data_IF_213741981891
#
_entry.id   IF_213741981891
#
_cell.length_a   1.000
_cell.length_b   1.000
_cell.length_c   1.000
_cell.angle_alpha   90.00
_cell.angle_beta   90.00
_cell.angle_gamma   90.00
#
_symmetry.space_group_name_H-M   'P 1'
#
loop_
_entity.id
_entity.type
_entity.pdbx_description
1 polymer ?
#
# COMPACT_ATOMS: atom_id res chain seq x y z
N UNK A 1 -53.96 -16.72 -2.04
CA UNK A 1 -53.41 -17.93 -3.31
C UNK A 1 -52.62 -17.23 -4.54
N UNK A 2 -51.76 -16.41 -4.09
CA UNK A 2 -50.45 -16.02 -5.49
C UNK A 2 -49.24 -16.45 -5.77
N UNK A 3 -48.34 -16.58 -4.31
CA UNK A 3 -47.23 -17.06 -4.16
C UNK A 3 -46.38 -18.09 -5.34
N UNK A 4 -47.42 -19.02 -5.68
CA UNK A 4 -46.64 -20.62 -5.89
C UNK A 4 -45.91 -20.02 -7.39
N UNK A 5 -47.75 -19.22 -8.12
CA UNK A 5 -46.97 -18.69 -9.85
C UNK A 5 -45.35 -17.74 -9.91
N UNK A 6 -45.82 -16.95 -9.04
CA UNK A 6 -44.74 -15.93 -8.87
C UNK A 6 -43.53 -16.73 -8.40
N UNK A 7 -43.08 -17.56 -7.49
CA UNK A 7 -41.70 -18.47 -7.53
C UNK A 7 -41.73 -19.33 -8.91
N UNK A 8 -42.51 -19.84 -9.53
CA UNK A 8 -42.35 -20.62 -10.57
C UNK A 8 -41.73 -19.38 -11.84
N UNK A 9 -42.34 -18.40 -12.08
CA UNK A 9 -41.37 -17.35 -13.12
C UNK A 9 -40.47 -16.94 -12.33
N UNK A 10 -40.15 -16.56 -11.42
CA UNK A 10 -38.32 -16.02 -10.56
C UNK A 10 -37.69 -16.98 -11.04
N UNK A 11 -38.37 -18.50 -10.32
CA UNK A 11 -37.09 -19.12 -10.50
C UNK A 11 -36.57 -19.70 -12.12
N UNK A 12 -37.14 -19.35 -13.31
CA UNK A 12 -36.89 -19.31 -14.62
C UNK A 12 -36.57 -18.38 -14.68
N UNK A 13 -36.47 -16.94 -14.78
CA UNK A 13 -35.45 -16.19 -14.88
C UNK A 13 -34.11 -16.36 -13.78
N UNK A 14 -34.03 -16.97 -12.46
CA UNK A 14 -33.08 -17.36 -12.32
C UNK A 14 -32.38 -18.75 -13.17
N UNK A 15 -32.98 -19.62 -14.03
CA UNK A 15 -32.41 -20.60 -14.36
C UNK A 15 -31.79 -20.15 -15.68
N UNK A 16 -32.27 -19.02 -16.31
CA UNK A 16 -31.68 -18.39 -17.40
C UNK A 16 -30.46 -17.63 -17.29
N UNK A 17 -30.92 -16.82 -15.99
CA UNK A 17 -29.02 -15.92 -15.77
C UNK A 17 -28.36 -16.82 -15.28
N UNK A 18 -28.71 -18.36 -14.77
CA UNK A 18 -27.51 -19.02 -14.78
C UNK A 18 -26.70 -19.80 -15.88
N UNK A 19 -27.50 -20.03 -16.91
CA UNK A 19 -27.26 -20.51 -18.21
C UNK A 19 -26.42 -19.57 -18.81
N UNK A 20 -26.61 -18.14 -18.48
CA UNK A 20 -26.09 -16.91 -19.63
C UNK A 20 -24.62 -16.68 -18.63
N UNK A 21 -24.90 -17.37 -17.42
CA UNK A 21 -23.60 -17.10 -16.17
C UNK A 21 -22.53 -18.16 -17.13
N UNK A 22 -23.20 -19.31 -17.01
CA UNK A 22 -22.50 -20.94 -17.09
C UNK A 22 -21.85 -20.22 -18.67
N UNK A 23 -22.64 -20.10 -19.69
CA UNK A 23 -22.26 -19.79 -21.35
C UNK A 23 -20.90 -19.05 -21.13
N UNK A 24 -21.47 -17.65 -21.09
CA UNK A 24 -20.18 -16.68 -21.16
C UNK A 24 -18.69 -17.24 -19.93
N UNK A 25 -18.83 -18.02 -19.12
CA UNK A 25 -17.34 -18.48 -18.79
C UNK A 25 -17.01 -19.83 -19.30
N UNK A 26 -17.88 -20.75 -19.89
CA UNK A 26 -17.62 -21.41 -20.64
C UNK A 26 -16.86 -21.28 -21.84
N UNK A 27 -17.27 -19.93 -22.70
CA UNK A 27 -16.75 -19.53 -23.68
C UNK A 27 -15.44 -18.53 -23.85
N UNK A 28 -14.72 -18.62 -22.56
CA UNK A 28 -13.50 -17.93 -22.11
C UNK A 28 -11.86 -18.78 -23.00
N UNK A 29 -11.68 -18.36 -23.60
CA UNK A 29 -10.53 -18.95 -24.49
C UNK A 29 -9.13 -20.37 -23.31
N UNK A 30 -8.71 -21.03 -23.40
CA UNK A 30 -8.49 -22.02 -22.33
C UNK A 30 -6.47 -21.51 -22.34
N UNK A 31 -6.16 -20.85 -23.62
CA UNK A 31 -5.00 -19.85 -22.82
C UNK A 31 -4.83 -18.54 -22.27
N UNK A 32 -6.41 -17.87 -22.16
CA UNK A 32 -6.42 -17.25 -20.45
C UNK A 32 -6.96 -17.69 -19.55
N UNK A 33 -7.73 -19.32 -19.78
CA UNK A 33 -8.22 -19.83 -18.43
C UNK A 33 -6.65 -20.58 -17.71
N UNK A 34 -5.41 -20.65 -18.47
CA UNK A 34 -4.34 -21.01 -18.09
C UNK A 34 -3.71 -19.96 -17.22
N UNK A 35 -3.19 -18.98 -18.14
CA UNK A 35 -3.18 -17.94 -17.35
C UNK A 35 -3.23 -17.56 -15.96
N UNK A 36 -4.55 -17.19 -15.77
CA UNK A 36 -5.44 -17.29 -14.39
C UNK A 36 -4.96 -18.33 -13.30
N UNK A 37 -5.01 -19.93 -13.95
CA UNK A 37 -4.62 -20.72 -13.01
C UNK A 37 -3.08 -20.78 -12.40
N UNK A 38 -2.23 -20.79 -13.19
CA UNK A 38 -1.07 -20.07 -13.04
C UNK A 38 -0.98 -19.20 -12.13
N UNK A 39 -1.79 -18.48 -11.90
CA UNK A 39 -2.31 -16.88 -10.97
C UNK A 39 -2.39 -17.76 -9.74
N UNK A 40 -3.44 -18.53 -9.65
CA UNK A 40 -4.16 -18.92 -8.69
C UNK A 40 -3.05 -20.25 -8.15
N UNK A 41 -2.48 -21.07 -8.47
CA UNK A 41 -1.37 -21.75 -8.34
C UNK A 41 0.02 -20.98 -7.45
N UNK A 42 0.40 -19.94 -7.99
CA UNK A 42 1.37 -18.75 -7.46
C UNK A 42 0.49 -18.13 -6.03
N UNK A 43 -0.80 -18.09 -6.17
CA UNK A 43 -1.23 -17.85 -4.58
C UNK A 43 -1.05 -18.50 -3.57
N UNK A 44 -1.91 -19.59 -4.25
CA UNK A 44 -1.74 -20.91 -2.80
C UNK A 44 -0.53 -21.43 -2.43
N UNK A 45 0.27 -21.55 -3.28
CA UNK A 45 1.38 -22.13 -3.24
C UNK A 45 2.90 -20.89 -2.39
N UNK A 46 2.56 -19.85 -2.43
CA UNK A 46 3.36 -19.12 -1.51
C UNK A 46 2.75 -18.35 -0.25
N UNK A 47 1.19 -18.67 -0.20
CA UNK A 47 0.55 -18.34 1.08
C UNK A 47 0.14 -16.89 0.92
N UNK A 48 -0.27 -16.43 -0.17
CA UNK A 48 -0.08 -14.53 -0.42
C UNK A 48 -1.83 -14.36 -0.67
N UNK A 49 -1.95 -13.12 0.50
CA UNK A 49 -3.43 -13.05 0.56
C UNK A 49 -3.84 -11.86 -0.40
N UNK A 50 -4.60 -12.58 -1.61
CA UNK A 50 -5.13 -12.27 -2.20
C UNK A 50 -6.49 -13.57 -2.94
N UNK A 51 -7.97 -12.65 -2.85
CA UNK A 51 -9.06 -13.35 -3.35
C UNK A 51 -9.51 -13.69 -4.85
N UNK A 52 -8.82 -14.42 -5.61
CA UNK A 52 -8.88 -14.64 -7.24
C UNK A 52 -10.24 -14.79 -7.30
N UNK A 53 -10.94 -14.96 -6.60
CA UNK A 53 -12.67 -15.82 -6.80
C UNK A 53 -13.95 -14.30 -7.11
N UNK A 54 -13.13 -13.04 -6.42
CA UNK A 54 -13.84 -12.38 -6.39
C UNK A 54 -14.28 -11.39 -7.48
N UNK A 55 -13.84 -11.59 -8.74
CA UNK A 55 -13.66 -11.32 -10.22
C UNK A 55 -13.12 -11.76 -11.18
N UNK A 56 -13.52 -12.27 -11.85
CA UNK A 56 -12.59 -13.04 -13.30
C UNK A 56 -11.84 -11.93 -13.83
N UNK A 57 -12.36 -10.85 -14.21
CA UNK A 57 -12.19 -10.05 -14.70
C UNK A 57 -11.32 -9.11 -14.40
N UNK A 58 -11.23 -9.00 -12.97
CA UNK A 58 -9.61 -8.14 -11.95
C UNK A 58 -8.86 -9.32 -11.72
N UNK A 59 -9.22 -10.25 -11.62
CA UNK A 59 -8.19 -11.93 -11.36
C UNK A 59 -7.03 -11.69 -12.64
N UNK A 60 -7.94 -11.70 -13.81
CA UNK A 60 -7.21 -11.31 -14.87
C UNK A 60 -5.93 -10.53 -15.11
N UNK A 61 -6.92 -9.32 -15.06
CA UNK A 61 -5.76 -8.39 -15.31
C UNK A 61 -4.71 -8.39 -14.16
N UNK A 62 -4.98 -8.70 -12.44
CA UNK A 62 -3.38 -8.92 -12.05
C UNK A 62 -3.18 -10.08 -12.62
N UNK A 63 -3.46 -10.80 -12.97
CA UNK A 63 -2.70 -12.41 -13.81
C UNK A 63 -1.77 -12.00 -14.54
N UNK A 64 -2.33 -10.97 -15.36
CA UNK A 64 -1.15 -10.89 -16.73
C UNK A 64 -0.34 -9.54 -16.33
N UNK A 65 -0.36 -9.01 -15.32
CA UNK A 65 0.49 -7.65 -14.32
C UNK A 65 1.77 -8.78 -13.63
N UNK A 66 1.02 -9.78 -12.94
CA UNK A 66 1.85 -10.55 -11.90
C UNK A 66 2.83 -11.61 -12.98
N UNK A 67 2.57 -12.23 -13.90
CA UNK A 67 2.96 -12.25 -15.27
C UNK A 67 4.42 -11.70 -15.84
N UNK A 68 4.55 -10.09 -15.47
CA UNK A 68 5.16 -9.17 -16.03
C UNK A 68 6.43 -9.30 -14.47
N UNK A 69 6.04 -9.42 -13.36
CA UNK A 69 6.85 -8.97 -12.31
C UNK A 69 7.56 -10.18 -12.15
N UNK A 70 7.19 -11.46 -12.76
CA UNK A 70 8.24 -12.82 -12.42
C UNK A 70 8.88 -13.45 -10.82
N UNK A 71 8.89 -12.26 -10.65
CA UNK A 71 9.49 -12.15 -8.57
C UNK A 71 7.99 -12.51 -7.77
N UNK A 72 8.22 -13.45 -6.97
CA UNK A 72 7.20 -13.57 -5.86
C UNK A 72 7.04 -12.27 -4.77
N UNK A 73 7.95 -12.08 -4.41
CA UNK A 73 8.43 -10.92 -3.57
C UNK A 73 7.60 -9.61 -4.47
N UNK A 74 7.88 -8.99 -5.50
CA UNK A 74 7.46 -8.39 -6.26
C UNK A 74 5.77 -8.34 -6.05
N UNK A 75 5.75 -9.30 -6.22
CA UNK A 75 3.94 -10.11 -7.27
C UNK A 75 3.50 -9.99 -5.17
N UNK A 76 4.31 -10.09 -4.73
CA UNK A 76 3.73 -9.83 -3.19
C UNK A 76 3.28 -8.58 -2.72
N UNK A 77 4.34 -7.85 -3.06
CA UNK A 77 3.87 -6.18 -2.72
C UNK A 77 2.65 -5.28 -3.51
N UNK A 78 3.19 -6.18 -4.97
CA UNK A 78 2.12 -5.25 -5.71
C UNK A 78 0.45 -5.50 -5.29
N UNK A 79 0.32 -6.90 -4.58
CA UNK A 79 -0.66 -7.43 -4.36
C UNK A 79 -1.31 -6.84 -3.23
N UNK A 80 -0.29 -6.30 -1.81
CA UNK A 80 -1.09 -5.73 -0.82
C UNK A 80 -0.88 -4.06 -1.33
N UNK A 81 -0.52 -3.30 -2.42
CA UNK A 81 -0.74 -2.00 -2.84
C UNK A 81 -2.42 -2.02 -3.30
N UNK A 82 -2.49 -3.56 -4.35
CA UNK A 82 -3.34 -3.43 -4.88
C UNK A 82 -4.62 -3.63 -4.26
N UNK A 83 -4.69 -4.90 -3.25
CA UNK A 83 -5.79 -5.26 -2.36
C UNK A 83 -5.92 -4.46 -1.07
N UNK A 84 -5.10 -4.13 -0.62
CA UNK A 84 -4.90 -3.75 0.87
C UNK A 84 -4.93 -2.25 1.10
N UNK A 85 -3.91 -1.28 -0.23
CA UNK A 85 -3.92 0.14 0.07
C UNK A 85 -5.29 0.37 -1.20
N UNK A 86 -5.49 -0.42 -1.80
CA UNK A 86 -6.47 -0.03 -3.08
C UNK A 86 -6.31 0.66 -3.76
N UNK A 87 -4.76 1.18 -4.46
CA UNK A 87 -3.96 1.63 -5.44
C UNK A 87 -3.99 0.96 -6.56
N UNK A 88 -4.14 1.59 -7.77
CA UNK A 88 -3.37 1.16 -8.87
C UNK A 88 -2.56 1.35 -9.07
N UNK A 89 -1.14 0.61 -9.34
CA UNK A 89 0.27 0.96 -9.64
C UNK A 89 0.61 -0.02 -10.79
N UNK A 90 1.47 0.40 -11.69
CA UNK A 90 1.86 -0.55 -12.69
C UNK A 90 3.01 -1.44 -12.70
N UNK A 91 3.51 -2.04 -13.36
CA UNK A 91 4.38 -3.46 -12.83
C UNK A 91 5.88 -2.96 -13.21
N UNK A 92 6.30 -1.88 -13.49
CA UNK A 92 7.25 -1.18 -13.54
C UNK A 92 7.69 -0.52 -12.56
N UNK A 93 6.23 0.07 -12.08
CA UNK A 93 6.29 1.32 -10.75
C UNK A 93 7.01 0.62 -9.70
N UNK A 94 5.95 -0.64 -9.80
CA UNK A 94 5.83 -2.06 -8.44
C UNK A 94 7.28 -2.36 -8.22
N UNK A 95 8.07 -2.52 -9.35
CA UNK A 95 9.76 -3.21 -9.45
C UNK A 95 10.45 -1.47 -8.60
N UNK A 96 10.18 -0.23 -9.51
CA UNK A 96 10.60 0.32 -8.47
C UNK A 96 10.62 0.56 -6.85
N UNK A 97 9.48 0.65 -6.81
CA UNK A 97 8.58 0.50 -5.31
C UNK A 97 10.00 -0.23 -4.40
N UNK A 98 9.84 -1.54 -5.24
CA UNK A 98 10.75 -2.73 -4.42
C UNK A 98 12.03 -2.83 -4.29
N UNK A 99 12.49 -2.19 -5.15
CA UNK A 99 14.02 -1.65 -5.26
C UNK A 99 14.58 -0.50 -4.15
N UNK A 100 13.32 0.51 -4.32
CA UNK A 100 13.69 1.69 -3.09
C UNK A 100 13.89 1.20 -1.74
N UNK A 101 12.83 0.37 -1.82
CA UNK A 101 12.50 -0.51 -0.22
C UNK A 101 13.55 -1.15 -0.06
N UNK A 102 13.92 -2.43 -0.48
CA UNK A 102 15.17 -3.29 -0.71
C UNK A 102 16.84 -1.79 -0.13
N UNK A 103 16.54 -1.29 -1.23
CA UNK A 103 18.13 -0.14 -1.23
C UNK A 103 18.06 0.56 -0.37
N UNK A 104 17.27 1.28 0.01
CA UNK A 104 17.08 2.82 0.85
C UNK A 104 16.12 2.27 2.62
N UNK A 105 15.63 1.17 2.72
CA UNK A 105 14.78 0.62 4.03
C UNK A 105 13.73 1.30 3.94
N UNK A 106 13.05 2.08 3.37
CA UNK A 106 11.65 2.67 2.87
C UNK A 106 11.72 2.82 0.97
N UNK A 107 10.42 3.18 0.76
CA UNK A 107 9.61 4.10 -0.70
C UNK A 107 8.60 5.15 0.22
N UNK A 108 8.20 5.58 -0.97
CA UNK A 108 7.00 6.84 -0.85
C UNK A 108 6.40 6.19 -1.99
N UNK A 109 5.38 6.01 -2.21
CA UNK A 109 3.73 5.81 -2.94
C UNK A 109 2.83 6.73 -2.49
N UNK A 110 1.94 7.10 -3.60
CA UNK A 110 0.68 7.69 -3.24
C UNK A 110 0.43 7.88 -2.56
N UNK A 111 0.17 8.49 -1.55
CA UNK A 111 -0.38 8.63 0.23
C UNK A 111 0.07 7.78 0.96
N UNK A 112 1.19 7.07 0.94
CA UNK A 112 2.03 6.10 1.74
C UNK A 112 3.19 6.02 2.12
N UNK A 113 4.10 6.16 2.84
CA UNK A 113 5.31 5.04 3.28
C UNK A 113 5.15 3.65 3.36
N UNK A 114 6.35 3.16 2.82
CA UNK A 114 6.47 0.98 3.12
C UNK A 114 7.84 1.52 3.68
N UNK A 115 8.10 0.96 4.98
CA UNK A 115 9.30 1.23 5.43
C UNK A 115 9.60 -0.30 6.31
N UNK A 116 10.79 -0.87 6.19
CA UNK A 116 11.44 -2.18 6.93
C UNK A 116 11.41 -1.71 8.34
N UNK A 117 12.06 -1.14 8.94
CA UNK A 117 12.30 -0.45 10.07
C UNK A 117 12.34 0.87 10.40
N UNK A 118 12.06 1.10 11.75
CA UNK A 118 11.39 2.38 12.33
C UNK A 118 13.08 3.33 12.04
N UNK A 119 14.26 2.77 12.39
CA UNK A 119 15.21 3.60 12.28
C UNK A 119 15.38 4.56 11.05
N UNK A 120 15.15 3.80 9.82
CA UNK A 120 15.56 3.92 8.74
C UNK A 120 14.58 5.60 8.62
N UNK A 121 13.11 5.29 9.28
CA UNK A 121 12.00 6.12 9.00
C UNK A 121 12.31 7.45 10.00
N UNK A 122 13.18 7.44 11.16
CA UNK A 122 13.87 8.39 12.49
C UNK A 122 14.87 9.28 11.58
N UNK A 123 15.78 8.42 11.03
CA UNK A 123 17.18 9.30 10.14
C UNK A 123 16.21 10.02 8.69
N UNK A 124 15.43 10.09 7.73
CA UNK A 124 14.15 10.49 7.24
C UNK A 124 13.92 11.33 7.91
N UNK A 125 12.88 11.05 8.39
CA UNK A 125 12.26 12.28 9.59
C UNK A 125 13.74 13.54 9.95
N UNK A 126 14.77 13.37 10.19
CA UNK A 126 15.96 14.27 10.80
C UNK A 126 15.91 14.76 9.50
N UNK A 127 16.46 14.20 8.47
CA UNK A 127 16.43 14.69 7.30
C UNK A 127 15.85 15.75 7.02
N UNK A 128 14.38 15.66 7.02
CA UNK A 128 12.98 16.40 6.48
C UNK A 128 13.05 17.75 7.60
N UNK A 129 13.10 17.20 8.90
CA UNK A 129 13.38 18.37 10.40
C UNK A 129 14.40 19.33 9.68
N UNK A 130 16.08 18.56 9.21
CA UNK A 130 16.58 19.60 9.07
C UNK A 130 16.36 20.27 7.87
N UNK A 131 15.69 20.32 6.71
CA UNK A 131 15.15 20.67 5.69
C UNK A 131 14.13 21.96 6.26
N UNK A 132 13.09 21.32 6.82
CA UNK A 132 12.02 22.30 7.83
C UNK A 132 12.19 24.00 8.77
N UNK A 133 13.89 23.62 9.11
CA UNK A 133 14.48 23.96 10.10
C UNK A 133 14.95 25.18 9.17
N UNK A 134 15.73 25.34 7.92
CA UNK A 134 15.97 25.95 7.45
C UNK A 134 15.01 27.36 6.78
N UNK A 135 13.74 26.73 6.59
CA UNK A 135 11.99 27.28 6.31
C UNK A 135 11.62 28.38 7.28
N UNK A 136 11.75 29.61 7.83
CA UNK A 136 10.94 30.37 8.69
C UNK A 136 9.74 30.11 8.73
N UNK A 137 8.96 29.45 7.52
CA UNK A 137 7.31 29.50 7.29
C UNK A 137 7.15 27.98 8.68
N UNK A 138 7.58 27.33 7.78
CA UNK A 138 7.87 25.86 8.77
C UNK A 138 8.15 26.12 10.30
N UNK A 139 9.39 26.80 10.19
CA UNK A 139 9.86 26.94 12.15
C UNK A 139 8.67 27.72 12.68
N UNK A 140 7.72 28.64 12.02
CA UNK A 140 6.81 29.01 13.08
C UNK A 140 5.53 28.21 12.75
N UNK A 141 5.50 27.04 11.88
CA UNK A 141 4.52 25.86 12.16
C UNK A 141 4.34 25.33 13.36
N UNK A 142 6.07 24.89 13.53
CA UNK A 142 6.29 23.82 14.05
C UNK A 142 6.68 24.51 15.57
N UNK A 143 7.00 25.53 16.23
CA UNK A 143 7.24 26.06 17.49
C UNK A 143 6.77 27.48 17.63
N UNK A 144 6.05 27.57 19.04
CA UNK A 144 4.86 28.50 19.34
C UNK A 144 6.13 29.75 19.73
N UNK A 145 5.72 30.69 19.99
CA UNK A 145 6.47 32.34 20.20
C UNK A 145 7.16 32.21 21.46
N UNK A 146 7.22 30.77 22.70
CA UNK A 146 7.30 30.86 23.96
C UNK A 146 8.65 30.10 23.66
N UNK A 147 8.37 29.20 22.55
CA UNK A 147 9.57 28.24 22.27
C UNK A 147 10.54 28.90 21.15
N UNK A 148 10.21 29.72 20.55
CA UNK A 148 11.20 29.93 19.52
C UNK A 148 11.81 31.40 20.57
N UNK A 149 11.27 32.04 21.82
CA UNK A 149 11.84 33.30 22.58
C UNK A 149 12.80 32.06 23.21
N UNK A 150 12.49 31.01 24.02
CA UNK A 150 13.76 30.44 24.79
C UNK A 150 14.77 29.82 23.82
N UNK A 151 14.18 29.32 22.62
CA UNK A 151 15.49 28.87 21.45
C UNK A 151 16.34 30.41 21.41
N UNK A 152 16.05 31.36 21.51
CA UNK A 152 17.08 32.82 20.96
C UNK A 152 17.31 33.34 22.33
N UNK A 153 16.67 32.92 23.41
CA UNK A 153 17.77 33.50 24.60
C UNK A 153 18.35 32.59 25.08
N UNK A 154 18.28 31.11 24.96
CA UNK A 154 19.65 30.53 25.55
C UNK A 154 20.59 30.40 24.23
N UNK A 155 20.20 30.67 22.93
CA UNK A 155 21.58 31.00 21.88
C UNK A 155 21.28 29.44 21.10
N UNK A 156 20.61 28.45 21.50
CA UNK A 156 20.35 27.42 20.75
C UNK A 156 20.56 27.19 19.43
N UNK A 157 21.52 25.88 19.15
CA UNK A 157 21.66 26.26 17.59
C UNK A 157 20.84 25.49 16.66
N UNK A 158 20.41 24.91 15.41
CA UNK A 158 19.83 24.44 14.62
C UNK A 158 19.94 22.74 15.24
N UNK A 159 20.88 22.45 15.21
CA UNK A 159 21.31 20.98 15.38
C UNK A 159 20.57 20.57 16.77
N UNK A 160 20.67 21.45 17.63
CA UNK A 160 20.05 21.24 19.08
C UNK A 160 18.72 21.19 19.51
N UNK A 161 18.02 22.42 18.45
CA UNK A 161 16.68 22.41 18.28
C UNK A 161 16.20 21.21 17.61
N UNK A 162 16.69 20.79 16.78
CA UNK A 162 16.36 19.56 15.73
C UNK A 162 16.54 18.47 17.10
N UNK A 163 17.29 18.41 17.51
CA UNK A 163 17.58 17.27 18.72
C UNK A 163 16.44 17.40 19.65
N UNK A 164 16.09 18.45 20.08
CA UNK A 164 14.80 18.34 21.23
C UNK A 164 13.72 18.15 20.84
N UNK A 165 13.45 18.91 19.23
CA UNK A 165 11.67 18.58 18.50
C UNK A 165 11.88 16.57 18.22
N UNK A 166 12.92 16.18 17.74
CA UNK A 166 13.05 14.71 17.61
C UNK A 166 12.50 13.96 19.20
N UNK A 167 12.88 13.79 20.03
CA UNK A 167 12.65 13.93 21.17
C UNK A 167 11.71 14.15 21.82
N UNK A 168 10.90 15.29 21.97
CA UNK A 168 9.53 16.20 21.91
C UNK A 168 8.47 15.22 21.19
N UNK A 169 8.53 14.77 19.59
CA UNK A 169 7.33 14.37 18.91
C UNK A 169 8.20 13.06 18.67
N UNK A 170 7.32 12.00 17.70
CA UNK A 170 7.40 11.09 16.71
C UNK A 170 7.87 11.20 15.91
N UNK A 171 8.65 10.48 15.26
CA UNK A 171 9.35 10.44 13.52
C UNK A 171 7.81 10.39 12.84
N UNK A 172 6.68 9.99 12.82
CA UNK A 172 5.70 9.91 11.84
C UNK A 172 5.11 11.28 12.10
N UNK A 173 5.37 12.13 12.92
CA UNK A 173 4.58 13.49 13.25
C UNK A 173 5.18 14.52 12.47
N UNK A 174 6.92 14.50 12.29
CA UNK A 174 7.58 15.10 11.76
C UNK A 174 7.60 15.16 10.28
N UNK A 175 7.58 13.93 9.98
CA UNK A 175 6.90 13.11 8.40
C UNK A 175 5.79 13.92 7.95
N UNK A 176 4.80 13.98 8.76
CA UNK A 176 3.57 14.52 8.72
C UNK A 176 2.58 13.39 8.37
N UNK A 177 2.80 11.93 8.86
CA UNK A 177 2.32 10.46 8.44
C UNK A 177 1.53 10.28 9.46
N UNK A 178 0.41 9.23 9.72
CA UNK A 178 0.08 8.47 10.60
C UNK A 178 0.85 7.50 11.43
N UNK A 179 1.00 7.31 12.27
CA UNK A 179 1.59 6.09 12.89
C UNK A 179 1.56 4.56 12.26
N UNK A 180 3.01 3.95 11.78
CA UNK A 180 2.95 3.07 10.89
C UNK A 180 2.04 1.62 11.62
N UNK A 181 1.44 0.96 10.29
CA UNK A 181 1.00 -0.37 11.12
C UNK A 181 1.24 -1.40 10.04
N UNK A 182 1.26 -2.39 10.65
CA UNK A 182 1.81 -3.89 10.10
C UNK A 182 0.79 -4.15 8.66
N UNK A 183 1.96 -4.27 7.78
CA UNK A 183 1.10 -4.42 5.90
C UNK A 183 1.64 -5.82 5.42
N UNK A 184 2.69 -6.34 5.33
CA UNK A 184 3.18 -7.69 4.71
C UNK A 184 4.11 -8.32 5.45
N UNK A 185 4.43 -9.69 5.60
CA UNK A 185 5.72 -10.14 5.45
C UNK A 185 6.29 -10.49 4.55
N UNK A 186 7.66 -10.39 4.11
CA UNK A 186 8.41 -10.50 3.12
C UNK A 186 8.80 -12.01 2.88
N UNK A 187 9.83 -12.50 1.88
CA UNK A 187 10.09 -14.16 1.77
C UNK A 187 11.00 -14.55 3.27
N UNK A 188 11.72 -13.72 3.76
CA UNK A 188 12.51 -13.79 4.80
C UNK A 188 11.80 -13.23 6.54
N UNK A 189 10.80 -13.09 5.84
CA UNK A 189 9.70 -13.48 7.56
C UNK A 189 10.02 -11.56 7.87
N UNK A 190 10.71 -11.10 7.24
CA UNK A 190 10.78 -9.29 8.00
C UNK A 190 9.17 -8.72 7.87
N UNK A 191 8.74 -8.06 8.66
CA UNK A 191 7.59 -7.81 8.77
C UNK A 191 8.00 -5.69 7.74
N UNK A 192 7.12 -5.76 6.61
CA UNK A 192 6.94 -4.70 5.94
C UNK A 192 5.83 -4.01 6.93
N UNK A 193 6.09 -2.47 6.85
CA UNK A 193 5.34 -1.66 7.54
C UNK A 193 4.90 -0.42 6.34
N UNK A 194 3.60 0.10 6.80
CA UNK A 194 3.33 1.03 5.75
C UNK A 194 2.52 2.12 6.81
N UNK A 195 2.75 3.65 5.85
CA UNK A 195 1.78 4.25 7.20
C UNK A 195 1.24 5.49 6.06
N UNK A 196 0.09 6.10 6.49
CA UNK A 196 -0.53 7.12 5.37
C UNK A 196 0.05 8.53 5.27
N UNK A 197 0.33 8.56 4.10
CA UNK A 197 0.28 10.27 4.37
C UNK A 197 -0.71 11.25 4.28
N UNK A 198 -0.19 12.12 4.57
CA UNK A 198 -1.61 13.77 4.83
C UNK A 198 -1.63 14.15 3.41
N UNK A 199 -0.93 13.39 2.09
CA UNK A 199 -1.44 13.72 0.75
C UNK A 199 -2.67 13.23 0.14
N UNK A 200 -2.97 13.62 -0.27
CA UNK A 200 -4.48 13.38 -1.33
C UNK A 200 -3.63 11.97 -2.23
N UNK A 201 -4.81 10.84 -2.22
CA UNK A 201 -4.02 10.08 -3.41
C UNK A 201 -5.46 10.20 -4.88
#
# INVERSE_FOLDING_TARGET
MNTSKNTSIISKFITKEIEHIYQRYNSIPEDELNNVKQFIEILEKNHLNFDPYRSYAATKATAEICAELEDIDIIRLYLFILDDLGLDIKAEDTKEVYMDLIEKGYCKIPGYYLYKDEETMKELARDELDCKLDDTEQVADMFDAEDLANLWVFGTSKQEAAKQYMRDNEWWEILGCEQGEEGYTDYYGDMIYYSLTGEEV
#
